data_IF_433829769361
#
_entry.id   IF_433829769361
#
_cell.length_a   1.000
_cell.length_b   1.000
_cell.length_c   1.000
_cell.angle_alpha   90.00
_cell.angle_beta   90.00
_cell.angle_gamma   90.00
#
_symmetry.space_group_name_H-M   'P 1'
#
loop_
_entity.id
_entity.type
_entity.pdbx_description
1 polymer ?
#
# COMPACT_ATOMS: atom_id res chain seq x y z
N UNK A 1 -3.87 12.47 -2.40
CA UNK A 1 -4.25 12.64 -1.63
C UNK A 1 -5.78 13.04 -2.00
N UNK A 2 -6.68 13.54 -1.55
CA UNK A 2 -8.30 14.64 -1.47
C UNK A 2 -9.36 14.01 -0.54
N UNK A 3 -10.59 14.40 -0.40
CA UNK A 3 -11.52 14.10 0.04
C UNK A 3 -12.11 12.43 -0.26
N UNK A 4 -13.00 12.36 0.59
CA UNK A 4 -13.82 10.88 0.66
C UNK A 4 -14.80 10.91 -0.87
N UNK A 5 -14.23 9.76 -1.68
CA UNK A 5 -15.11 9.77 -2.91
C UNK A 5 -14.56 10.33 -3.86
N UNK A 6 -13.12 11.46 -3.73
CA UNK A 6 -12.39 11.71 -5.27
C UNK A 6 -11.86 10.90 -6.09
N UNK A 7 -12.24 9.60 -5.46
CA UNK A 7 -11.54 8.49 -6.98
C UNK A 7 -10.23 7.70 -6.67
N UNK A 8 -9.77 7.85 -5.46
CA UNK A 8 -8.47 7.66 -4.66
C UNK A 8 -8.32 6.37 -4.80
N UNK A 9 -9.15 5.30 -4.21
CA UNK A 9 -9.20 3.93 -4.29
C UNK A 9 -9.79 3.41 -5.62
N UNK A 10 -10.41 3.86 -6.64
CA UNK A 10 -10.60 3.37 -7.57
C UNK A 10 -9.92 3.62 -8.72
N UNK A 11 -8.78 4.25 -9.13
CA UNK A 11 -7.24 4.62 -9.29
C UNK A 11 -6.47 4.07 -8.53
N UNK A 12 -6.33 3.51 -7.59
CA UNK A 12 -5.42 2.09 -7.09
C UNK A 12 -5.85 1.19 -7.34
N UNK A 13 -7.26 0.63 -7.67
CA UNK A 13 -7.67 -0.84 -8.17
C UNK A 13 -7.44 -0.58 -9.94
N UNK A 14 -7.44 0.29 -10.87
CA UNK A 14 -6.97 0.50 -11.99
C UNK A 14 -5.53 0.32 -11.80
N UNK A 15 -4.83 0.59 -11.08
CA UNK A 15 -3.28 0.25 -10.94
C UNK A 15 -2.69 -1.18 -11.25
N UNK A 16 -3.61 -1.54 -10.08
CA UNK A 16 -3.50 -3.32 -10.00
C UNK A 16 -3.97 -3.62 -10.83
N UNK A 17 -4.75 -3.25 -11.93
CA UNK A 17 -5.76 -4.45 -12.56
C UNK A 17 -6.82 -5.16 -11.88
N UNK A 18 -7.33 -4.50 -11.38
CA UNK A 18 -8.78 -5.27 -10.34
C UNK A 18 -9.84 -5.17 -10.83
N UNK A 19 -9.60 -3.32 -11.60
CA UNK A 19 -10.70 -1.99 -12.22
C UNK A 19 -10.43 -1.93 -13.58
N UNK A 20 -11.02 -2.07 -14.71
CA UNK A 20 -10.40 -1.63 -16.44
C UNK A 20 -11.06 -0.02 -15.87
N UNK A 21 -9.65 0.73 -16.34
CA UNK A 21 -10.22 1.77 -17.14
C UNK A 21 -11.61 2.15 -18.33
N UNK A 22 -11.99 3.12 -18.67
CA UNK A 22 -12.77 2.97 -19.52
C UNK A 22 -12.52 3.78 -20.93
N UNK A 23 -11.80 4.41 -20.55
CA UNK A 23 -10.83 5.43 -21.37
C UNK A 23 -9.51 5.78 -20.63
N UNK A 24 -8.28 5.52 -21.74
CA UNK A 24 -6.93 6.35 -21.17
C UNK A 24 -5.95 4.92 -21.86
N UNK A 25 -4.88 5.05 -20.95
CA UNK A 25 -3.67 3.98 -21.04
C UNK A 25 -2.82 4.25 -19.68
N UNK A 26 -2.64 2.97 -19.17
CA UNK A 26 -1.80 3.00 -17.75
C UNK A 26 -0.56 2.42 -17.97
N UNK A 27 0.64 2.95 -18.21
CA UNK A 27 1.98 2.32 -18.46
C UNK A 27 2.53 2.09 -17.13
N UNK A 28 3.25 1.11 -16.57
CA UNK A 28 4.45 0.63 -16.01
C UNK A 28 5.28 -0.04 -16.47
N UNK A 29 6.52 0.77 -16.12
CA UNK A 29 8.20 0.35 -16.48
C UNK A 29 7.78 0.21 -18.40
N UNK A 30 7.54 1.13 -19.06
CA UNK A 30 7.24 1.10 -20.31
C UNK A 30 6.11 -0.17 -20.76
N UNK A 31 5.66 -0.68 -19.97
CA UNK A 31 4.80 -1.48 -20.13
C UNK A 31 3.12 -0.90 -20.07
N UNK A 32 2.27 -1.11 -21.33
CA UNK A 32 0.90 -0.72 -21.24
C UNK A 32 0.37 -1.97 -20.65
N UNK A 33 -0.13 -1.80 -19.20
CA UNK A 33 -1.15 -2.55 -18.76
C UNK A 33 -2.56 -2.84 -19.14
N UNK A 34 -2.82 -2.05 -19.62
CA UNK A 34 -4.19 -1.95 -20.19
C UNK A 34 -4.65 -2.45 -21.91
N UNK A 35 -3.23 -2.55 -22.36
CA UNK A 35 -3.12 -3.69 -23.27
C UNK A 35 -3.08 -5.00 -23.63
N UNK A 36 -2.56 -5.65 -21.96
CA UNK A 36 -2.05 -7.03 -21.75
C UNK A 36 -3.25 -7.49 -22.25
N UNK A 37 -3.33 -8.43 -22.78
CA UNK A 37 -4.18 -9.78 -23.40
C UNK A 37 -3.58 -11.21 -22.49
N UNK A 38 -2.82 -11.29 -22.57
CA UNK A 38 -2.21 -12.40 -22.13
C UNK A 38 -2.14 -12.80 -20.50
N UNK A 39 -2.65 -13.69 -20.10
CA UNK A 39 -2.74 -14.37 -18.59
C UNK A 39 -1.30 -14.23 -18.16
N UNK A 40 -0.13 -14.79 -19.08
CA UNK A 40 1.23 -15.04 -18.29
C UNK A 40 1.66 -13.67 -18.44
N UNK A 41 1.25 -12.72 -19.10
CA UNK A 41 1.47 -11.19 -18.98
C UNK A 41 1.08 -10.61 -17.66
N UNK A 42 -0.14 -10.71 -17.70
CA UNK A 42 -0.63 -10.44 -16.57
C UNK A 42 0.08 -10.85 -15.62
N UNK A 43 0.23 -12.42 -14.72
CA UNK A 43 0.80 -12.73 -13.96
C UNK A 43 2.06 -12.00 -13.91
N UNK A 44 3.14 -12.01 -14.49
CA UNK A 44 3.85 -11.11 -14.94
C UNK A 44 4.09 -9.78 -14.21
N UNK A 45 2.98 -9.05 -14.53
CA UNK A 45 3.12 -7.63 -13.69
C UNK A 45 2.31 -8.01 -12.60
N UNK A 46 1.19 -8.68 -12.08
CA UNK A 46 0.64 -8.69 -11.09
C UNK A 46 1.58 -8.74 -9.64
N UNK A 47 2.90 -9.84 -10.61
CA UNK A 47 4.29 -10.29 -9.70
C UNK A 47 4.85 -8.96 -9.09
N UNK A 48 4.69 -7.89 -9.80
CA UNK A 48 5.64 -6.95 -9.76
C UNK A 48 4.63 -5.56 -9.21
N UNK A 49 3.31 -5.10 -8.87
CA UNK A 49 2.45 -4.74 -7.99
C UNK A 49 1.37 -5.42 -7.23
N UNK A 50 2.00 -4.74 -5.92
CA UNK A 50 1.15 -5.70 -5.19
C UNK A 50 0.60 -4.47 -4.20
N UNK A 51 -1.08 -4.58 -3.89
CA UNK A 51 -1.78 -4.00 -3.49
C UNK A 51 -2.13 -4.34 -1.89
N UNK A 52 -2.26 -3.10 -0.74
CA UNK A 52 -2.45 -3.02 0.46
C UNK A 52 -3.61 -2.36 0.37
N UNK A 53 -4.67 -2.69 0.96
CA UNK A 53 -5.92 -2.71 1.02
C UNK A 53 -6.48 -1.85 2.38
N UNK A 54 -7.46 -0.45 2.51
CA UNK A 54 -7.36 -0.05 3.98
C UNK A 54 -8.21 -0.68 4.60
N UNK A 55 -8.58 -1.69 4.54
CA UNK A 55 -9.35 -2.87 5.82
C UNK A 55 -8.62 -4.24 5.95
N UNK A 56 -7.71 -4.22 6.63
CA UNK A 56 -7.14 -5.70 6.86
C UNK A 56 -7.80 -7.20 7.31
N UNK A 57 -9.08 -6.59 7.52
CA UNK A 57 -10.17 -7.56 8.09
C UNK A 57 -10.91 -8.15 7.17
N UNK A 58 -11.42 -7.51 5.50
CA UNK A 58 -12.29 -7.77 4.86
C UNK A 58 -10.50 -8.47 3.77
N UNK A 59 -9.48 -8.28 4.29
CA UNK A 59 -8.14 -8.55 2.99
C UNK A 59 -7.83 -9.94 3.25
N UNK A 60 -8.04 -10.24 4.33
CA UNK A 60 -7.44 -11.39 5.20
C UNK A 60 -8.33 -12.64 5.10
N UNK A 61 -8.22 -13.64 4.17
CA UNK A 61 -9.60 -15.10 4.68
C UNK A 61 -8.99 -15.87 6.14
N UNK A 62 -9.82 -15.26 7.00
CA UNK A 62 -10.24 -15.53 8.68
C UNK A 62 -10.19 -16.72 8.70
N UNK A 63 -10.40 -18.44 7.66
CA UNK A 63 -10.30 -19.45 7.52
C UNK A 63 -8.67 -20.25 7.11
N UNK A 64 -7.73 -19.39 6.95
CA UNK A 64 -6.98 -20.02 7.10
C UNK A 64 -5.75 -19.19 7.49
N UNK A 65 -4.76 -20.05 7.87
CA UNK A 65 -3.39 -19.78 8.76
C UNK A 65 -2.52 -18.48 8.19
N UNK A 66 -2.24 -17.87 8.74
CA UNK A 66 -1.01 -16.69 8.61
C UNK A 66 -0.33 -17.34 7.24
N UNK A 67 0.35 -18.68 7.75
CA UNK A 67 1.59 -18.81 6.50
C UNK A 67 0.52 -19.35 5.59
N UNK A 68 -0.44 -20.42 5.41
CA UNK A 68 -1.34 -19.68 4.38
C UNK A 68 -1.69 -18.79 3.00
N UNK A 69 -1.77 -17.97 4.27
CA UNK A 69 -2.54 -16.50 3.61
C UNK A 69 -0.57 -15.46 2.95
N UNK A 70 0.03 -15.86 3.72
CA UNK A 70 1.40 -15.34 3.24
C UNK A 70 1.94 -16.08 1.83
N UNK A 71 1.98 -17.55 1.78
CA UNK A 71 2.68 -18.31 1.09
C UNK A 71 1.39 -18.36 -0.43
N UNK A 72 0.54 -18.04 -0.24
CA UNK A 72 -0.57 -18.15 -1.48
C UNK A 72 0.12 -17.63 -2.32
N UNK A 73 0.79 -16.48 -2.57
CA UNK A 73 1.15 -15.48 -3.52
C UNK A 73 2.33 -16.06 -4.58
N UNK A 74 3.50 -16.85 -3.11
CA UNK A 74 4.30 -17.22 -3.33
C UNK A 74 4.20 -18.72 -4.38
N UNK A 75 2.96 -19.40 -3.77
CA UNK A 75 3.20 -20.80 -4.53
C UNK A 75 2.55 -20.54 -6.16
N UNK A 76 1.76 -19.62 -6.21
CA UNK A 76 1.13 -19.14 -7.14
C UNK A 76 2.32 -18.73 -8.33
N UNK A 77 3.84 -18.22 -7.66
CA UNK A 77 4.39 -17.51 -8.77
C UNK A 77 5.35 -18.57 -9.01
N UNK A 78 5.80 -19.48 -8.08
CA UNK A 78 6.91 -20.66 -8.05
C UNK A 78 6.29 -21.96 -7.50
N UNK A 79 5.36 -22.58 -8.20
CA UNK A 79 4.64 -23.70 -8.28
C UNK A 79 5.57 -25.10 -7.69
N UNK A 80 6.74 -24.86 -7.96
CA UNK A 80 7.84 -25.71 -7.62
C UNK A 80 9.07 -25.48 -6.52
N UNK A 81 8.31 -24.60 -5.66
CA UNK A 81 8.91 -24.08 -4.11
C UNK A 81 8.99 -25.52 -3.53
N UNK A 82 10.18 -25.88 -2.64
CA UNK A 82 10.44 -27.09 -2.37
C UNK A 82 9.56 -26.67 -0.35
N UNK A 83 8.67 -27.32 0.06
CA UNK A 83 8.09 -27.10 1.28
C UNK A 83 8.89 -26.48 2.51
N UNK A 84 10.20 -26.86 2.76
CA UNK A 84 11.52 -25.99 3.48
C UNK A 84 11.78 -24.76 2.62
N UNK A 85 11.95 -24.55 2.07
CA UNK A 85 12.26 -23.13 1.11
C UNK A 85 11.28 -22.23 1.55
N UNK A 86 9.39 -22.82 1.33
CA UNK A 86 8.92 -21.93 1.62
C UNK A 86 8.17 -21.92 2.86
N UNK A 87 8.95 -22.33 4.17
CA UNK A 87 8.12 -22.27 5.36
C UNK A 87 9.34 -21.22 5.89
N UNK A 88 10.40 -21.41 5.11
CA UNK A 88 11.43 -20.52 5.53
C UNK A 88 11.07 -19.32 4.94
N UNK A 89 11.24 -18.74 3.67
CA UNK A 89 10.83 -17.61 3.20
C UNK A 89 9.53 -16.63 3.77
N UNK A 90 8.34 -18.06 3.98
CA UNK A 90 7.10 -17.38 5.31
C UNK A 90 7.74 -16.88 6.21
N UNK A 91 8.70 -17.99 7.01
CA UNK A 91 9.27 -16.90 8.31
C UNK A 91 10.14 -15.67 8.01
N UNK A 92 10.72 -15.23 7.39
CA UNK A 92 11.58 -14.27 6.47
C UNK A 92 10.76 -12.95 6.56
N UNK A 93 9.49 -13.36 5.60
CA UNK A 93 8.92 -12.29 5.38
C UNK A 93 7.79 -11.55 7.14
N UNK A 94 7.55 -12.70 7.76
CA UNK A 94 7.20 -12.31 9.34
C UNK A 94 7.61 -11.49 9.83
N UNK A 95 9.22 -12.03 10.25
CA UNK A 95 10.01 -11.18 10.51
C UNK A 95 10.61 -9.93 10.26
N UNK A 96 10.43 -9.05 8.58
CA UNK A 96 10.40 -8.53 8.53
C UNK A 96 9.41 -7.24 8.59
N UNK A 97 7.96 -7.68 9.30
CA UNK A 97 6.99 -7.04 9.70
C UNK A 97 6.72 -7.41 10.72
N UNK A 98 8.06 -7.41 11.76
CA UNK A 98 7.92 -7.45 13.08
C UNK A 98 7.27 -8.60 13.73
N UNK A 99 7.04 -9.33 13.13
CA UNK A 99 6.08 -10.87 13.50
C UNK A 99 6.93 -12.20 13.98
N UNK A 100 6.23 -12.45 14.79
CA UNK A 100 7.30 -14.28 15.25
C UNK A 100 7.04 -15.05 14.22
N UNK A 101 8.02 -15.93 14.18
CA UNK A 101 7.59 -17.42 13.67
C UNK A 101 6.56 -18.43 14.06
N UNK A 102 6.00 -17.94 15.55
CA UNK A 102 4.76 -18.54 16.53
C UNK A 102 3.79 -17.77 15.50
N UNK A 103 3.39 -16.62 14.96
CA UNK A 103 2.21 -16.05 14.30
C UNK A 103 2.32 -16.33 13.15
N UNK A 104 2.70 -17.92 12.75
CA UNK A 104 2.71 -18.85 11.15
C UNK A 104 1.46 -19.35 11.30
N UNK A 105 1.02 -20.21 12.86
CA UNK A 105 0.10 -21.42 12.93
C UNK A 105 -0.91 -20.49 13.40
N UNK A 106 -0.82 -19.23 13.65
CA UNK A 106 -2.40 -18.66 13.91
C UNK A 106 -3.39 -17.85 12.74
N UNK A 107 -4.73 -17.80 13.32
CA UNK A 107 -5.66 -17.38 12.39
C UNK A 107 -5.39 -16.16 12.29
N UNK A 108 -6.22 -15.18 11.34
CA UNK A 108 -6.25 -13.55 11.56
C UNK A 108 -7.02 -13.18 13.18
N UNK A 109 -8.01 -13.99 13.09
CA UNK A 109 -8.77 -13.42 14.31
C UNK A 109 -8.00 -13.69 15.36
N UNK A 110 -7.27 -13.67 15.48
CA UNK A 110 -6.05 -13.94 16.98
C UNK A 110 -5.06 -13.27 16.94
N UNK A 111 -5.32 -11.75 15.69
CA UNK A 111 -4.40 -10.90 16.06
C UNK A 111 -5.17 -9.96 16.10
N UNK A 112 -4.67 -8.10 17.16
CA UNK A 112 -4.77 -7.09 16.58
C UNK A 112 -5.30 -6.40 15.23
N UNK A 113 -5.51 -5.42 15.33
CA UNK A 113 -5.62 -4.19 13.58
C UNK A 113 -4.18 -4.52 13.34
N UNK A 114 -3.21 -3.46 14.19
CA UNK A 114 -2.03 -3.38 13.76
C UNK A 114 -1.11 -4.80 13.21
N UNK A 115 -1.35 -5.97 13.95
CA UNK A 115 -0.84 -6.84 13.77
C UNK A 115 -1.13 -7.44 12.43
N UNK A 116 -2.42 -7.33 12.19
CA UNK A 116 -3.30 -8.26 10.74
C UNK A 116 -2.58 -7.55 9.56
N UNK A 117 -2.64 -5.95 9.88
CA UNK A 117 -1.93 -5.05 8.82
C UNK A 117 -0.52 -5.55 8.58
N UNK A 118 0.07 -5.94 9.83
CA UNK A 118 1.90 -6.75 9.13
C UNK A 118 1.35 -7.56 8.29
N UNK A 119 0.54 -8.87 8.36
CA UNK A 119 0.23 -9.73 8.00
C UNK A 119 -0.19 -9.46 6.31
N UNK A 120 -1.12 -8.57 6.44
CA UNK A 120 -1.41 -7.92 4.74
C UNK A 120 0.12 -7.33 4.04
N UNK A 121 0.83 -6.37 4.66
CA UNK A 121 2.37 -6.27 4.19
C UNK A 121 2.69 -7.01 3.84
N UNK A 122 3.07 -8.39 4.85
CA UNK A 122 3.70 -9.89 4.41
C UNK A 122 3.44 -9.89 3.74
N UNK A 123 2.15 -9.89 3.21
CA UNK A 123 1.63 -11.28 1.52
C UNK A 123 2.15 -10.61 0.75
N UNK A 124 1.78 -8.78 1.01
CA UNK A 124 1.82 -8.22 -0.22
C UNK A 124 3.72 -8.60 -0.68
N UNK A 125 4.30 -7.89 0.16
CA UNK A 125 5.90 -8.52 0.06
C UNK A 125 6.52 -9.91 -0.67
N UNK A 126 5.52 -10.65 -0.65
CA UNK A 126 5.41 -12.64 -1.05
C UNK A 126 5.97 -12.33 -1.93
N UNK A 127 5.69 -11.37 -3.06
CA UNK A 127 6.25 -11.67 -4.41
C UNK A 127 7.37 -10.69 -4.89
N UNK A 128 8.18 -10.11 -4.11
CA UNK A 128 8.86 -9.32 -4.16
C UNK A 128 8.36 -8.50 -5.18
N UNK A 129 7.78 -7.28 -4.94
CA UNK A 129 7.14 -6.44 -5.66
C UNK A 129 8.57 -5.62 -6.21
N UNK A 130 7.77 -4.39 -7.52
CA UNK A 130 8.58 -3.43 -7.68
C UNK A 130 8.19 -2.09 -6.89
N UNK A 131 6.84 -2.31 -6.54
CA UNK A 131 5.62 -1.14 -6.48
C UNK A 131 4.59 -1.42 -5.54
N UNK A 132 3.94 -0.51 -4.68
CA UNK A 132 3.00 -0.85 -3.57
C UNK A 132 2.24 -0.30 -3.48
N UNK A 133 1.20 -0.31 -3.77
CA UNK A 133 -0.20 0.52 -3.52
C UNK A 133 -0.73 -0.02 -2.67
N UNK A 134 -0.76 1.38 -1.72
CA UNK A 134 -0.99 1.80 -0.22
C UNK A 134 -2.29 2.05 -0.24
N UNK A 135 -3.73 1.60 -0.14
CA UNK A 135 -4.52 2.54 -0.31
C UNK A 135 -5.22 2.70 1.70
N UNK A 136 -4.88 3.91 1.81
CA UNK A 136 -5.68 4.00 3.17
C UNK A 136 -5.05 2.95 4.48
N UNK A 137 -3.62 2.48 4.36
CA UNK A 137 -3.08 1.23 5.04
C UNK A 137 -3.25 1.43 6.11
N UNK A 138 -3.76 2.50 6.94
CA UNK A 138 -3.35 2.91 8.86
C UNK A 138 -5.09 3.69 9.18
N UNK A 139 -5.88 3.64 8.16
CA UNK A 139 -7.11 4.62 8.51
C UNK A 139 -8.04 3.94 9.46
N UNK A 140 -8.00 2.35 9.76
CA UNK A 140 -8.55 1.46 10.47
C UNK A 140 -7.57 1.41 11.76
N UNK A 141 -6.59 2.35 12.16
CA UNK A 141 -5.88 2.10 13.40
C UNK A 141 -5.70 3.18 14.24
N UNK A 142 -5.49 2.51 15.28
CA UNK A 142 -5.14 3.85 16.69
C UNK A 142 -4.10 4.82 16.05
N UNK A 143 -3.70 5.56 16.62
CA UNK A 143 -2.55 6.96 15.95
C UNK A 143 -1.39 6.03 16.43
N UNK A 144 -1.05 5.42 17.76
CA UNK A 144 -0.15 4.63 18.06
C UNK A 144 0.84 4.26 17.18
N UNK A 145 -0.44 3.25 16.73
CA UNK A 145 -0.24 2.25 15.93
C UNK A 145 0.36 2.20 14.58
N UNK A 146 -0.33 3.29 13.76
CA UNK A 146 -0.41 3.91 12.78
C UNK A 146 0.89 4.54 12.67
N UNK A 147 1.58 5.27 13.28
CA UNK A 147 2.90 5.26 13.66
C UNK A 147 4.07 4.02 13.26
N UNK A 148 3.37 3.19 14.20
CA UNK A 148 4.46 2.23 13.95
C UNK A 148 4.16 1.22 12.36
N UNK A 149 3.36 1.35 11.90
CA UNK A 149 3.15 1.03 10.28
C UNK A 149 3.61 1.68 9.51
N UNK A 150 3.35 3.00 9.21
CA UNK A 150 4.40 4.11 8.67
C UNK A 150 5.14 3.51 8.45
N UNK A 151 6.16 3.79 9.75
CA UNK A 151 7.82 3.66 9.91
C UNK A 151 7.88 2.43 9.42
N UNK A 152 7.55 1.40 10.07
CA UNK A 152 7.35 -0.05 9.00
C UNK A 152 7.69 0.15 7.39
N UNK A 153 6.55 0.69 6.63
CA UNK A 153 6.36 1.20 5.41
C UNK A 153 7.70 1.60 4.45
N UNK A 154 8.06 2.49 5.41
CA UNK A 154 9.55 3.66 5.16
C UNK A 154 10.66 2.67 5.54
N UNK A 155 11.03 2.15 6.59
CA UNK A 155 12.05 0.62 6.76
C UNK A 155 11.99 -0.02 5.35
N UNK A 156 10.60 -0.95 5.36
CA UNK A 156 11.11 -1.50 3.94
C UNK A 156 11.13 -0.54 2.65
N UNK A 157 10.60 0.27 2.17
CA UNK A 157 10.75 0.71 1.23
C UNK A 157 12.01 1.21 1.05
N UNK A 158 13.18 1.60 1.70
CA UNK A 158 14.92 2.16 2.00
C UNK A 158 15.08 0.71 1.33
N UNK A 159 15.16 -0.62 2.75
CA UNK A 159 15.64 -1.71 2.16
C UNK A 159 15.33 -2.29 1.33
N UNK A 160 14.23 -2.41 0.54
CA UNK A 160 13.82 -3.09 -0.52
C UNK A 160 13.62 -2.15 -2.16
N UNK A 161 14.07 -0.82 -1.84
CA UNK A 161 14.05 0.03 -3.04
C UNK A 161 12.76 0.04 -3.53
N UNK A 162 11.52 0.43 -2.79
CA UNK A 162 10.44 -0.13 -3.56
C UNK A 162 9.97 1.41 -3.61
N UNK A 163 9.32 1.27 -4.76
CA UNK A 163 8.18 2.53 -4.70
C UNK A 163 6.72 2.56 -4.31
N UNK A 164 6.76 3.24 -3.70
CA UNK A 164 5.07 3.27 -3.05
C UNK A 164 4.37 4.19 -3.70
N UNK A 165 3.42 3.94 -4.01
CA UNK A 165 1.89 4.51 -4.02
C UNK A 165 1.10 4.78 -3.00
N UNK A 166 1.17 5.84 -2.13
CA UNK A 166 0.71 6.16 -0.78
C UNK A 166 -1.10 6.74 -1.34
N UNK A 167 -2.25 6.00 -0.43
CA UNK A 167 -3.19 7.24 -0.55
C UNK A 167 -3.50 7.21 0.40
N UNK A 168 -3.82 8.24 0.90
CA UNK A 168 -4.35 8.86 2.41
C UNK A 168 -5.33 10.11 2.31
N UNK A 169 -5.96 10.46 2.72
CA UNK A 169 -6.71 11.68 3.43
C UNK A 169 -6.01 13.13 4.29
N UNK A 170 -5.39 12.12 5.17
CA UNK A 170 -4.37 12.93 6.10
C UNK A 170 -2.89 12.95 5.61
N UNK A 171 -2.93 14.37 5.53
CA UNK A 171 -1.82 15.20 4.94
C UNK A 171 -1.11 15.51 5.93
N UNK A 172 -0.65 15.38 7.34
CA UNK A 172 0.42 15.21 7.95
C UNK A 172 1.28 13.99 7.68
N UNK A 173 0.62 12.99 7.59
CA UNK A 173 0.92 11.79 6.92
C UNK A 173 1.59 11.89 5.63
N UNK A 174 1.01 11.75 4.99
CA UNK A 174 1.24 12.31 3.60
C UNK A 174 2.80 13.14 3.64
N UNK A 175 2.87 14.13 3.87
CA UNK A 175 4.30 15.13 4.26
C UNK A 175 5.43 13.83 4.75
N UNK A 176 5.13 13.45 5.63
CA UNK A 176 5.85 12.93 6.28
C UNK A 176 6.48 11.32 5.21
N UNK A 177 5.29 10.83 4.53
CA UNK A 177 5.41 9.48 4.17
C UNK A 177 6.14 9.47 2.20
N UNK A 178 5.31 10.89 1.54
CA UNK A 178 5.76 10.73 0.36
C UNK A 178 7.04 12.37 -0.17
N UNK A 179 7.59 11.64 -1.10
CA UNK A 179 8.65 12.30 -1.91
C UNK A 179 7.36 13.71 -3.19
N UNK A 180 6.59 12.93 -3.61
CA UNK A 180 5.52 13.95 -4.49
C UNK A 180 4.06 13.55 -4.49
N UNK A 181 3.90 14.77 -4.40
CA UNK A 181 2.18 14.67 -4.09
C UNK A 181 1.13 14.95 -5.35
N UNK A 182 0.25 13.80 -5.93
CA UNK A 182 -1.03 14.07 -6.01
C UNK A 182 -1.96 14.85 -5.54
N UNK A 183 -2.81 15.85 -5.80
CA UNK A 183 -3.97 16.08 -5.44
C UNK A 183 -5.16 15.85 -6.24
N UNK A 184 -6.43 14.76 -5.64
CA UNK A 184 -7.23 14.81 -6.78
C UNK A 184 -8.44 15.19 -6.52
N UNK A 185 -9.70 16.12 -6.69
CA UNK A 185 -11.04 16.06 -6.58
C UNK A 185 -12.00 15.98 -7.53
N UNK A 186 -13.20 15.26 -7.27
CA UNK A 186 -14.26 15.22 -8.42
C UNK A 186 -13.31 14.18 -9.39
N UNK A 187 -12.39 12.92 -9.05
CA UNK A 187 -12.25 11.91 -10.27
C UNK A 187 -11.25 12.39 -10.61
N UNK A 188 -10.55 13.94 -10.38
CA UNK A 188 -9.82 14.99 -11.67
C UNK A 188 -8.51 15.60 -10.76
N UNK A 189 -7.01 15.42 -10.87
CA UNK A 189 -5.70 15.63 -11.06
C UNK A 189 -5.97 17.00 -10.65
N UNK A 190 -6.04 18.16 -9.04
CA UNK A 190 -6.06 19.34 -9.90
C UNK A 190 -4.62 19.88 -9.65
N UNK A 191 -3.79 19.57 -8.78
CA UNK A 191 -2.20 19.31 -8.67
C UNK A 191 -1.39 18.41 -8.29
N UNK A 192 -0.08 18.53 -9.10
CA UNK A 192 0.81 17.67 -8.82
C UNK A 192 2.33 18.67 -8.23
N UNK A 193 3.28 18.01 -7.12
CA UNK A 193 4.00 18.96 -6.85
C UNK A 193 4.92 18.30 -5.89
N UNK A 194 6.24 18.49 -5.57
CA UNK A 194 6.93 17.99 -4.70
C UNK A 194 6.44 18.46 -3.42
N UNK A 195 6.55 17.54 -2.40
CA UNK A 195 5.89 17.53 -1.08
C UNK A 195 6.44 18.80 -0.28
N UNK A 196 7.54 19.44 -0.42
CA UNK A 196 7.90 20.31 0.39
C UNK A 196 7.12 21.87 -0.20
N UNK A 197 7.16 21.42 -1.57
CA UNK A 197 6.65 22.74 -2.62
C UNK A 197 5.24 23.00 -2.05
N UNK A 198 4.21 22.07 -2.48
CA UNK A 198 2.96 21.80 -2.18
C UNK A 198 2.49 22.32 -0.96
N UNK A 199 3.10 22.17 0.14
CA UNK A 199 2.66 22.76 1.30
C UNK A 199 3.19 24.20 1.80
N UNK A 200 4.24 24.53 1.10
CA UNK A 200 4.51 26.07 1.19
C UNK A 200 4.33 26.70 0.14
N UNK A 201 3.72 26.64 -1.18
CA UNK A 201 3.19 27.26 -2.02
C UNK A 201 2.55 26.20 -2.90
N UNK A 202 0.73 26.04 -2.42
CA UNK A 202 -0.04 25.53 -3.31
C UNK A 202 -0.53 26.29 -4.09
N UNK A 203 -0.94 25.58 -5.34
CA UNK A 203 -0.72 26.56 -6.87
C UNK A 203 -2.22 26.32 -7.04
N UNK A 204 -3.31 25.60 -7.10
CA UNK A 204 -4.57 25.14 -6.73
C UNK A 204 -5.54 25.85 -5.97
N UNK A 205 -6.13 26.22 -5.89
CA UNK A 205 -7.43 26.77 -4.91
C UNK A 205 -7.97 25.70 -3.80
N UNK A 206 -8.38 24.84 -4.31
CA UNK A 206 -8.96 23.72 -3.73
C UNK A 206 -7.79 22.79 -2.91
N UNK A 207 -6.26 22.79 -3.34
CA UNK A 207 -5.16 22.60 -2.52
C UNK A 207 -4.61 23.17 -1.32
N UNK A 208 -5.19 24.49 -1.58
CA UNK A 208 -4.91 25.54 -0.82
C UNK A 208 -6.37 25.27 0.76
N UNK A 209 -7.45 25.01 0.00
CA UNK A 209 -8.37 24.71 1.08
C UNK A 209 -8.13 23.49 2.06
N UNK A 210 -7.79 22.60 1.27
CA UNK A 210 -7.48 21.19 1.72
C UNK A 210 -5.89 21.54 3.01
N UNK A 211 -5.40 22.90 2.63
CA UNK A 211 -4.08 23.08 3.88
C UNK A 211 -4.48 23.59 4.64
N UNK A 212 -5.67 24.51 4.76
CA UNK A 212 -6.22 25.41 5.22
C UNK A 212 -6.90 24.58 6.65
N UNK A 213 -7.64 23.33 6.31
CA UNK A 213 -8.37 22.84 7.32
C UNK A 213 -7.49 21.47 7.93
N UNK A 214 -6.62 21.84 7.55
CA UNK A 214 -5.21 20.99 8.55
C UNK A 214 -5.33 21.55 9.86
N UNK A 215 -5.07 20.75 11.23
CA UNK A 215 -5.18 21.07 12.56
C UNK A 215 -3.94 21.77 12.22
N UNK A 216 -3.67 23.52 12.45
CA UNK A 216 -2.32 24.06 12.93
C UNK A 216 -1.75 23.49 14.15
N UNK A 217 -0.59 22.73 14.00
CA UNK A 217 0.60 22.36 15.39
C UNK A 217 0.89 23.62 15.45
N UNK A 218 0.47 24.04 16.45
CA UNK A 218 0.69 25.27 17.05
C UNK A 218 2.58 24.53 17.43
N UNK A 219 3.56 25.54 17.29
CA UNK A 219 4.61 25.35 17.59
C UNK A 219 4.78 24.81 19.04
N UNK A 220 4.93 23.72 19.51
CA UNK A 220 5.59 22.94 20.40
C UNK A 220 7.26 23.42 20.99
N UNK A 221 7.54 24.75 19.75
CA UNK A 221 8.92 24.92 20.37
C UNK A 221 8.92 26.53 20.38
N UNK A 222 8.62 26.98 21.56
CA UNK A 222 8.77 28.58 22.14
C UNK A 222 9.91 27.88 22.84
#
# INVERSE_FOLDING_TARGET
>A
VGESGSGKSTIAKMIVNLYRPSAGDIDFDNVCITKIKSNKEMMKFRKQIQMIFQDPYSSLNGRLKVKDIVSEPIKLHNPSISKNDLDSYVFDLLESVELTQNSANRYPHEFSGGQRQRISIARALATQPRMLVCDEPTSALDVSIQAQILNLLKDLQEQLNLTILFISHDLPVVRQMCDRIGVLRNGKLCEVSDTEELFLRPKHEYTKELLHLMPKIESIYN
#
